data_IF_845884806037
#
_entry.id   IF_845884806037
#
_cell.length_a   1.000
_cell.length_b   1.000
_cell.length_c   1.000
_cell.angle_alpha   90.00
_cell.angle_beta   90.00
_cell.angle_gamma   90.00
#
_symmetry.space_group_name_H-M   'P 1'
#
loop_
_entity.id
_entity.type
_entity.pdbx_description
1 polymer ?
#
# COMPACT_ATOMS: atom_id res chain seq x y z
N UNK A 1 -2.60 41.77 2.83
CA UNK A 1 -2.52 39.84 3.48
C UNK A 1 -3.44 39.58 3.89
N UNK A 2 -3.50 38.46 3.23
CA UNK A 2 -4.64 37.08 2.82
C UNK A 2 -5.06 36.58 4.66
N UNK A 3 -6.12 37.14 5.32
CA UNK A 3 -6.64 36.22 6.20
C UNK A 3 -6.15 35.58 7.33
N UNK A 4 -5.23 35.41 7.78
CA UNK A 4 -4.49 34.51 8.29
C UNK A 4 -5.16 33.49 9.12
N UNK A 5 -6.01 32.55 8.37
CA UNK A 5 -6.01 31.27 8.52
C UNK A 5 -5.04 30.11 8.12
N UNK A 6 -5.50 29.46 9.29
CA UNK A 6 -4.89 27.85 9.32
C UNK A 6 -5.50 26.66 8.96
N UNK A 7 -4.81 25.85 8.67
CA UNK A 7 -5.93 24.75 7.87
C UNK A 7 -6.43 24.15 9.62
N UNK A 8 -7.67 23.72 9.72
CA UNK A 8 -8.27 22.62 10.49
C UNK A 8 -7.66 21.33 11.02
N UNK A 9 -6.61 21.17 11.55
CA UNK A 9 -6.54 19.71 11.73
C UNK A 9 -7.77 18.90 11.92
N UNK A 10 -7.77 17.66 11.60
CA UNK A 10 -8.77 16.76 11.54
C UNK A 10 -9.26 16.31 12.94
N UNK A 11 -10.38 16.81 13.30
CA UNK A 11 -10.72 16.69 15.25
C UNK A 11 -10.34 14.94 15.48
N UNK A 12 -9.76 13.98 14.66
CA UNK A 12 -9.45 12.36 14.92
C UNK A 12 -8.22 12.45 15.79
N UNK A 13 -8.43 11.09 16.75
CA UNK A 13 -7.15 11.07 17.70
C UNK A 13 -6.24 10.48 16.92
N UNK A 14 -5.85 10.29 15.63
CA UNK A 14 -4.97 10.01 14.53
C UNK A 14 -4.26 11.10 14.35
N UNK A 15 -5.02 12.10 14.07
CA UNK A 15 -4.47 13.48 13.48
C UNK A 15 -3.69 13.85 14.76
N UNK A 16 -4.27 14.15 15.87
CA UNK A 16 -3.70 14.97 17.15
C UNK A 16 -2.42 14.05 17.39
N UNK A 17 -2.06 12.93 17.01
CA UNK A 17 -0.53 12.28 17.38
C UNK A 17 0.32 12.27 16.14
N UNK A 18 -0.18 12.65 15.19
CA UNK A 18 0.62 13.19 13.42
C UNK A 18 1.38 14.62 13.75
N UNK A 19 0.80 15.30 14.34
CA UNK A 19 1.09 16.87 13.77
C UNK A 19 2.13 17.08 15.52
N UNK A 20 2.50 16.17 16.39
CA UNK A 20 3.17 16.50 17.13
C UNK A 20 4.67 16.10 16.68
N UNK A 21 4.52 15.37 15.59
CA UNK A 21 6.25 14.76 15.01
C UNK A 21 6.67 15.18 14.15
N UNK A 22 5.82 15.85 13.49
CA UNK A 22 6.95 16.48 11.65
C UNK A 22 6.60 14.95 10.73
N UNK A 23 6.87 13.75 10.97
CA UNK A 23 6.67 13.06 9.89
C UNK A 23 5.13 11.77 10.62
N UNK A 24 3.78 12.27 9.84
CA UNK A 24 2.95 12.04 9.67
C UNK A 24 2.29 10.29 10.41
N UNK A 25 2.02 10.48 12.12
CA UNK A 25 1.77 8.96 12.97
C UNK A 25 2.36 8.09 12.02
N UNK A 26 3.08 7.57 12.43
CA UNK A 26 3.59 6.23 12.31
C UNK A 26 3.13 4.99 11.83
N UNK A 27 2.15 4.99 10.94
CA UNK A 27 1.13 3.86 10.35
C UNK A 27 2.53 3.02 9.61
N UNK A 28 1.53 1.80 9.28
CA UNK A 28 2.86 0.91 8.07
C UNK A 28 2.66 1.84 6.64
N UNK A 29 1.92 1.61 6.21
CA UNK A 29 1.64 3.11 4.91
C UNK A 29 2.47 4.12 4.82
N UNK A 30 3.11 5.07 6.26
CA UNK A 30 4.13 6.41 5.93
C UNK A 30 5.19 5.70 5.98
N UNK A 31 5.99 4.51 6.75
CA UNK A 31 6.71 3.59 6.88
C UNK A 31 7.10 3.35 5.35
N UNK A 32 6.14 2.46 4.88
CA UNK A 32 6.60 2.08 3.63
C UNK A 32 6.63 3.49 2.52
N UNK A 33 6.23 4.29 2.37
CA UNK A 33 6.24 5.79 1.67
C UNK A 33 7.88 5.86 1.81
N UNK A 34 8.38 5.84 3.09
CA UNK A 34 9.32 6.61 3.59
C UNK A 34 10.39 5.41 2.87
N UNK A 35 10.15 4.23 3.36
CA UNK A 35 11.05 3.66 2.37
C UNK A 35 11.31 3.62 0.83
N UNK A 36 10.22 3.95 0.39
CA UNK A 36 10.81 3.71 -1.21
C UNK A 36 11.09 4.75 -1.46
N UNK A 37 10.81 6.48 -0.67
CA UNK A 37 11.87 7.57 -0.51
C UNK A 37 13.12 7.01 -0.58
N UNK A 38 13.84 6.14 0.60
CA UNK A 38 15.09 5.53 0.34
C UNK A 38 15.66 5.51 -0.76
N UNK A 39 14.69 4.38 -1.20
CA UNK A 39 15.20 3.55 -2.62
C UNK A 39 15.13 3.95 -3.53
N UNK A 40 14.47 5.43 -3.55
CA UNK A 40 14.62 7.03 -5.04
C UNK A 40 16.10 7.16 -5.36
N UNK A 41 16.88 7.44 -3.83
CA UNK A 41 17.84 8.13 -3.55
C UNK A 41 18.92 6.73 -4.09
N UNK A 42 19.29 5.49 -4.15
CA UNK A 42 19.89 4.09 -4.78
C UNK A 42 19.16 3.99 -5.86
N UNK A 43 17.81 3.96 -6.39
CA UNK A 43 17.94 3.92 -7.64
C UNK A 43 17.41 4.43 -8.46
N UNK A 44 17.29 5.19 -9.52
CA UNK A 44 16.20 6.18 -10.41
C UNK A 44 15.32 5.24 -10.89
N UNK A 45 15.42 4.09 -11.18
CA UNK A 45 14.13 2.99 -11.63
C UNK A 45 13.56 2.30 -11.03
N UNK A 46 13.81 2.38 -9.16
CA UNK A 46 12.72 1.60 -7.93
C UNK A 46 11.25 1.93 -8.40
N UNK A 47 10.68 3.22 -8.70
CA UNK A 47 8.99 3.18 -9.40
C UNK A 47 9.02 2.30 -10.24
N UNK A 48 9.79 1.50 -11.54
CA UNK A 48 9.51 0.82 -12.68
C UNK A 48 9.25 -0.37 -12.20
N UNK A 49 10.60 -0.54 -10.96
CA UNK A 49 11.12 -1.75 -10.65
C UNK A 49 9.72 -2.54 -9.62
N UNK A 50 9.17 -1.66 -8.94
CA UNK A 50 8.30 -2.34 -7.88
C UNK A 50 6.78 -2.20 -9.35
N UNK A 51 6.16 -1.29 -9.76
CA UNK A 51 5.18 -1.64 -10.80
C UNK A 51 6.18 -3.28 -11.62
N UNK A 52 7.12 -3.41 -12.13
CA UNK A 52 6.99 -4.80 -12.60
C UNK A 52 6.98 -5.57 -11.74
N UNK A 53 7.07 -6.16 -10.30
CA UNK A 53 7.21 -6.93 -9.39
C UNK A 53 5.70 -7.38 -9.63
N UNK A 54 4.62 -7.16 -9.98
CA UNK A 54 3.83 -7.13 -10.09
C UNK A 54 3.04 -8.31 -11.31
N UNK A 55 4.00 -7.94 -12.34
CA UNK A 55 3.59 -8.40 -13.36
C UNK A 55 4.51 -9.94 -13.80
N UNK A 56 3.92 -10.75 -14.25
CA UNK A 56 4.21 -12.37 -14.41
C UNK A 56 4.67 -12.67 -12.69
N UNK A 57 3.56 -12.77 -11.87
CA UNK A 57 3.92 -13.49 -10.66
C UNK A 57 3.06 -14.58 -10.73
N UNK A 58 3.40 -15.52 -9.79
CA UNK A 58 3.25 -16.87 -9.88
C UNK A 58 1.92 -16.85 -8.94
N UNK A 59 0.85 -17.39 -9.50
CA UNK A 59 -0.50 -17.04 -9.00
C UNK A 59 -0.66 -18.49 -8.26
N UNK A 60 -0.29 -19.07 -7.82
CA UNK A 60 -0.27 -20.22 -7.18
C UNK A 60 0.27 -19.91 -5.43
N UNK A 61 0.89 -18.39 -5.37
CA UNK A 61 1.78 -18.11 -4.49
C UNK A 61 0.85 -16.34 -3.85
N UNK A 62 0.08 -16.50 -4.48
CA UNK A 62 -1.15 -15.17 -4.33
C UNK A 62 -2.38 -15.90 -3.20
N UNK A 63 -2.27 -14.85 -2.25
CA UNK A 63 -2.87 -15.24 -0.97
C UNK A 63 -4.41 -15.27 -1.20
N UNK A 64 -4.93 -14.20 -2.44
CA UNK A 64 -6.51 -14.01 -3.08
C UNK A 64 -5.94 -12.79 -4.00
N UNK A 65 -6.80 -13.08 -4.95
CA UNK A 65 -7.00 -11.77 -6.12
C UNK A 65 -9.03 -11.64 -6.25
N UNK A 66 -8.73 -10.27 -6.79
CA UNK A 66 -10.30 -9.85 -7.10
C UNK A 66 -10.65 -9.70 -8.61
N UNK A 67 -11.48 -10.58 -9.24
CA UNK A 67 -11.90 -10.25 -10.83
C UNK A 67 -13.09 -9.21 -11.32
N UNK A 68 -13.34 -8.63 -11.81
CA UNK A 68 -14.40 -7.52 -12.11
C UNK A 68 -15.91 -8.27 -11.49
N UNK A 69 -15.90 -10.00 -10.80
CA UNK A 69 -17.05 -10.22 -10.52
C UNK A 69 -16.92 -10.47 -9.22
N UNK A 70 -15.88 -11.07 -8.99
CA UNK A 70 -15.61 -12.16 -7.77
C UNK A 70 -14.44 -11.61 -6.97
N UNK A 71 -13.93 -11.93 -5.72
CA UNK A 71 -13.31 -12.13 -5.11
C UNK A 71 -12.78 -13.40 -5.24
N UNK A 72 -11.09 -14.04 -5.16
CA UNK A 72 -11.24 -15.10 -4.55
C UNK A 72 -10.31 -14.90 -3.74
N UNK A 73 -10.56 -16.30 -2.72
CA UNK A 73 -9.89 -16.35 -1.56
C UNK A 73 -9.07 -17.28 -1.93
N UNK A 74 -7.10 -17.73 -1.47
CA UNK A 74 -6.79 -18.41 -1.48
C UNK A 74 -7.18 -19.76 -0.95
N UNK A 75 -8.15 -20.10 -0.58
CA UNK A 75 -8.83 -21.52 -0.05
C UNK A 75 -9.39 -21.76 -0.93
N UNK A 76 -10.43 -20.90 -1.85
CA UNK A 76 -10.89 -21.11 -3.31
C UNK A 76 -10.17 -21.62 -4.04
N UNK A 77 -9.41 -20.98 -4.07
CA UNK A 77 -8.53 -21.24 -5.55
C UNK A 77 -7.60 -22.93 -5.07
N UNK A 78 -7.24 -23.38 -3.97
CA UNK A 78 -7.06 -23.90 -3.74
C UNK A 78 -7.57 -25.06 -3.93
N UNK A 79 -9.02 -25.01 -3.43
CA UNK A 79 -10.16 -26.39 -3.90
C UNK A 79 -10.41 -26.43 -5.05
N UNK A 80 -9.88 -25.40 -5.79
CA UNK A 80 -10.70 -25.96 -7.54
C UNK A 80 -8.89 -26.17 -7.99
N UNK A 81 -8.18 -26.10 -7.31
CA UNK A 81 -6.81 -26.88 -8.07
C UNK A 81 -7.00 -28.25 -7.56
N UNK A 82 -7.46 -28.74 -6.71
CA UNK A 82 -7.77 -30.06 -6.63
C UNK A 82 -8.55 -30.90 -7.78
N UNK A 83 -9.65 -30.31 -8.30
CA UNK A 83 -10.55 -30.71 -9.38
C UNK A 83 -9.46 -30.69 -10.46
N UNK A 84 -8.57 -31.85 -10.72
CA UNK A 84 -7.98 -31.92 -12.21
C UNK A 84 -8.75 -32.72 -12.58
N UNK A 85 -9.29 -32.17 -14.02
CA UNK A 85 -9.93 -33.42 -15.09
C UNK A 85 -8.66 -34.14 -15.79
#
# INVERSE_FOLDING_TARGET
RYNELQFIQCACRLTEHCSVSGQGGGSKRNEMKQLIKKFRQINPYIDINIFKSVHDVNLETIIGYHDHKHTYDFLEIYKKGMTKE
#
